data_IF_025733539924
#
_entry.id   IF_025733539924
#
_cell.length_a   1.000
_cell.length_b   1.000
_cell.length_c   1.000
_cell.angle_alpha   90.00
_cell.angle_beta   90.00
_cell.angle_gamma   90.00
#
_symmetry.space_group_name_H-M   'P 1'
#
loop_
_entity.id
_entity.type
_entity.pdbx_description
1 polymer ?
#
# COMPACT_ATOMS: atom_id res chain seq x y z
N UNK A 1 -2.58 0.40 4.53
CA UNK A 1 -1.23 0.25 4.11
C UNK A 1 -1.02 0.40 2.72
N UNK A 2 -2.31 0.29 1.58
CA UNK A 2 -1.93 0.72 -0.07
C UNK A 2 -1.45 1.79 -0.20
N UNK A 3 -2.75 2.94 0.62
CA UNK A 3 -1.99 4.28 0.00
C UNK A 3 -0.56 4.59 0.40
N UNK A 4 -0.06 4.19 1.43
CA UNK A 4 1.28 4.30 2.39
C UNK A 4 2.72 3.73 0.91
N UNK A 5 1.86 2.57 0.75
CA UNK A 5 3.36 1.82 0.04
C UNK A 5 3.49 3.02 -1.34
N UNK A 6 2.19 2.94 -2.12
CA UNK A 6 1.86 3.77 -3.19
C UNK A 6 2.97 5.00 -3.30
N UNK A 7 2.55 5.94 -1.98
CA UNK A 7 3.15 7.28 -1.82
C UNK A 7 4.70 6.83 -1.37
N UNK A 8 5.13 5.90 -0.73
CA UNK A 8 6.97 6.09 -0.57
C UNK A 8 7.06 5.34 -1.95
N UNK A 9 6.76 4.29 -2.34
CA UNK A 9 7.15 4.35 -3.95
C UNK A 9 7.17 5.48 -4.96
N UNK A 10 6.03 5.99 -4.79
CA UNK A 10 5.85 7.35 -5.66
C UNK A 10 7.24 8.38 -5.07
N UNK A 11 7.75 8.46 -4.16
CA UNK A 11 8.42 9.02 -3.51
C UNK A 11 9.72 8.63 -3.77
N UNK A 12 9.86 7.67 -3.44
CA UNK A 12 11.14 6.96 -3.79
C UNK A 12 11.76 7.08 -5.50
N UNK A 13 10.82 6.79 -6.38
CA UNK A 13 10.87 7.15 -7.49
C UNK A 13 11.55 8.35 -8.01
N UNK A 14 10.38 9.76 -7.52
CA UNK A 14 10.84 10.88 -7.81
C UNK A 14 11.98 11.70 -7.30
N UNK A 15 12.32 10.96 -5.79
CA UNK A 15 13.71 11.54 -5.32
C UNK A 15 14.56 10.70 -6.40
N UNK A 16 14.84 9.69 -6.91
CA UNK A 16 15.58 9.21 -7.53
C UNK A 16 15.65 10.13 -9.52
N UNK A 17 14.60 10.30 -9.70
CA UNK A 17 14.59 11.25 -10.67
C UNK A 17 15.68 12.71 -10.29
N UNK A 18 14.80 13.50 -9.64
CA UNK A 18 15.22 14.45 -9.45
C UNK A 18 17.04 14.52 -8.86
N UNK A 19 17.18 13.35 -8.05
CA UNK A 19 18.93 13.25 -8.06
C UNK A 19 19.53 13.33 -9.24
N UNK A 20 19.22 12.63 -10.05
CA UNK A 20 19.47 12.61 -11.79
C UNK A 20 19.65 13.71 -12.54
N UNK A 21 19.74 14.62 -12.02
CA UNK A 21 19.00 15.88 -12.60
C UNK A 21 17.85 16.09 -13.70
N UNK A 22 16.51 15.34 -13.50
CA UNK A 22 15.38 15.18 -14.10
C UNK A 22 14.32 15.91 -13.86
N UNK A 23 14.88 17.09 -13.85
CA UNK A 23 13.86 18.58 -13.39
C UNK A 23 13.18 18.76 -14.48
N UNK A 24 11.51 18.63 -14.09
CA UNK A 24 10.17 19.23 -15.10
C UNK A 24 9.26 18.22 -14.40
N UNK A 25 7.90 18.71 -14.92
CA UNK A 25 6.64 17.91 -14.91
C UNK A 25 6.70 16.43 -15.29
N UNK A 26 7.33 16.04 -16.66
CA UNK A 26 7.32 14.93 -16.82
C UNK A 26 7.74 13.90 -15.57
N UNK A 27 8.60 14.27 -14.73
CA UNK A 27 9.55 13.41 -13.74
C UNK A 27 8.58 12.99 -12.81
N UNK A 28 7.31 14.26 -12.47
CA UNK A 28 6.67 13.73 -11.27
C UNK A 28 5.23 12.92 -11.72
N UNK A 29 4.69 13.19 -13.37
CA UNK A 29 3.84 12.37 -14.08
C UNK A 29 4.27 10.85 -14.04
N UNK A 30 5.67 10.48 -14.52
CA UNK A 30 6.20 9.11 -14.49
C UNK A 30 6.30 8.59 -13.19
N UNK A 31 6.78 9.26 -12.22
CA UNK A 31 7.36 8.62 -10.88
C UNK A 31 5.89 8.55 -10.19
N UNK A 32 4.74 9.39 -10.10
CA UNK A 32 3.15 9.31 -9.68
C UNK A 32 2.40 7.80 -10.22
N UNK A 33 2.87 7.66 -11.67
CA UNK A 33 2.33 6.69 -12.53
C UNK A 33 3.16 5.50 -12.25
N UNK A 34 4.56 5.26 -11.82
CA UNK A 34 5.25 4.20 -11.18
C UNK A 34 4.66 3.84 -9.85
N UNK A 35 4.77 4.95 -8.93
CA UNK A 35 4.17 4.46 -7.42
C UNK A 35 2.89 4.16 -7.84
N UNK A 36 2.06 4.27 -8.96
CA UNK A 36 0.07 3.83 -8.60
C UNK A 36 0.28 2.42 -9.29
N UNK A 37 1.55 2.04 -10.34
CA UNK A 37 1.55 0.55 -11.22
C UNK A 37 2.52 -0.32 -10.21
N UNK A 38 3.27 0.09 -9.54
CA UNK A 38 3.82 -0.89 -8.25
C UNK A 38 3.54 -0.56 -7.05
N UNK A 39 3.08 0.30 -6.46
CA UNK A 39 2.41 0.79 -4.94
C UNK A 39 1.17 0.18 -4.62
N UNK A 40 0.73 0.37 -5.55
CA UNK A 40 -1.05 -0.56 -5.45
C UNK A 40 -0.66 -1.67 -5.40
N UNK A 41 -1.02 -2.69 -6.43
CA UNK A 41 -0.24 -4.17 -6.29
C UNK A 41 0.47 -5.10 -4.91
N UNK A 42 1.83 -3.97 -4.63
CA UNK A 42 2.49 -4.40 -3.71
C UNK A 42 2.08 -4.13 -2.23
N UNK A 43 1.27 -2.94 -2.49
CA UNK A 43 0.22 -2.57 -0.52
C UNK A 43 -0.68 -3.61 -0.50
N UNK A 44 -1.68 -4.55 -2.20
CA UNK A 44 -2.20 -5.36 -1.56
C UNK A 44 -1.61 -6.81 -1.30
N UNK A 45 -0.47 -7.31 -1.90
CA UNK A 45 0.05 -8.23 -1.46
C UNK A 45 0.80 -8.39 -0.51
N UNK A 46 1.45 -6.77 0.48
CA UNK A 46 1.77 -6.68 1.50
C UNK A 46 0.92 -7.13 2.68
N UNK A 47 -0.69 -6.35 2.10
CA UNK A 47 -1.33 -6.79 3.17
C UNK A 47 -2.00 -8.00 3.29
N UNK A 48 -2.43 -8.44 2.14
CA UNK A 48 -2.32 -10.28 2.44
C UNK A 48 -1.71 -11.11 3.12
N UNK A 49 -0.15 -10.76 2.72
CA UNK A 49 0.86 -11.23 3.41
C UNK A 49 1.37 -11.43 5.08
N UNK A 50 0.54 -10.04 5.50
CA UNK A 50 0.79 -9.56 7.15
C UNK A 50 -0.46 -10.54 7.63
N UNK A 51 -1.44 -10.61 6.92
CA UNK A 51 -2.93 -11.09 7.20
C UNK A 51 -2.49 -12.56 7.52
N UNK A 52 -1.74 -13.41 6.26
CA UNK A 52 -1.87 -14.50 6.48
C UNK A 52 -0.69 -14.77 7.20
N UNK A 53 0.18 -14.12 8.18
CA UNK A 53 1.38 -14.42 8.52
C UNK A 53 0.92 -13.94 9.97
N UNK A 54 0.27 -13.70 10.52
CA UNK A 54 -0.39 -13.13 11.77
C UNK A 54 -1.23 -14.30 12.44
N UNK A 55 -0.78 -15.21 13.35
CA UNK A 55 -0.77 -16.21 14.51
C UNK A 55 -2.18 -15.67 14.96
N UNK A 56 -2.18 -14.49 15.65
CA UNK A 56 -3.34 -13.97 16.38
C UNK A 56 -4.54 -13.68 15.59
N UNK A 57 -4.69 -13.97 14.55
CA UNK A 57 -5.51 -13.57 13.91
C UNK A 57 -6.81 -14.60 14.04
N UNK A 58 -7.24 -14.54 14.83
CA UNK A 58 -8.85 -15.29 14.94
C UNK A 58 -10.22 -14.53 14.28
N UNK A 59 -10.18 -15.35 13.76
CA UNK A 59 -11.41 -15.41 12.23
C UNK A 59 -12.83 -15.41 12.88
N UNK A 60 -12.94 -15.84 14.53
CA UNK A 60 -14.34 -15.88 15.10
C UNK A 60 -14.61 -14.56 16.35
N UNK A 61 -13.48 -13.73 16.35
CA UNK A 61 -13.88 -12.31 16.70
C UNK A 61 -14.63 -11.49 15.99
N UNK A 62 -14.64 -11.54 14.87
CA UNK A 62 -15.50 -10.46 14.14
C UNK A 62 -16.89 -10.90 13.61
N UNK A 63 -16.91 -12.28 14.40
CA UNK A 63 -18.39 -13.18 14.16
C UNK A 63 -19.75 -12.16 15.55
N UNK A 64 -21.19 -11.52 14.73
CA UNK A 64 -21.68 -10.85 15.30
C UNK A 64 -22.32 -11.96 16.55
N UNK A 65 -21.94 -11.04 17.82
CA UNK A 65 -22.57 -12.13 18.83
C UNK A 65 -24.18 -12.51 18.29
N UNK A 66 -24.61 -13.46 18.40
CA UNK A 66 -26.37 -13.70 18.52
C UNK A 66 -26.87 -13.12 19.09
N UNK A 67 -27.98 -12.00 19.30
CA UNK A 67 -28.90 -11.08 20.09
C UNK A 67 -29.69 -12.53 20.60
N UNK A 68 -29.35 -13.40 21.49
CA UNK A 68 -29.57 -14.39 22.12
C UNK A 68 -30.21 -14.17 23.65
N UNK A 69 -30.45 -13.01 24.38
CA UNK A 69 -30.75 -12.40 25.41
C UNK A 69 -32.06 -11.47 25.02
N UNK A 70 -32.95 -11.79 24.40
CA UNK A 70 -34.33 -10.23 24.67
C UNK A 70 -35.53 -11.16 24.80
#
# INVERSE_FOLDING_TARGET
>A
MIVLTTLCVAGAAITAALAMGFVGWPAFAVSGATGLIVGVPGGIWLARRIKKDDPAWNQRRDEPRPLRDA
#
